data_IF_849877843483
#
_entry.id   IF_849877843483
#
_cell.length_a   1.000
_cell.length_b   1.000
_cell.length_c   1.000
_cell.angle_alpha   90.00
_cell.angle_beta   90.00
_cell.angle_gamma   90.00
#
_symmetry.space_group_name_H-M   'P 1'
#
loop_
_entity.id
_entity.type
_entity.pdbx_description
1 polymer ?
#
# COMPACT_ATOMS: atom_id res chain seq x y z
N UNK A 1 -14.58 0.78 -16.71
CA UNK A 1 -13.56 0.91 -15.74
C UNK A 1 -14.39 -0.20 -14.57
N UNK A 2 -13.22 -0.71 -14.04
CA UNK A 2 -13.87 -1.73 -12.80
C UNK A 2 -13.34 -1.30 -11.97
N UNK A 3 -14.38 -0.97 -10.91
CA UNK A 3 -14.04 -1.05 -9.28
C UNK A 3 -13.52 -1.77 -8.33
N UNK A 4 -12.64 -1.84 -7.45
CA UNK A 4 -12.09 -3.06 -6.91
C UNK A 4 -13.36 -3.77 -6.18
N UNK A 5 -12.81 -4.97 -5.90
CA UNK A 5 -14.34 -5.62 -4.76
C UNK A 5 -13.65 -5.62 -3.75
N UNK A 6 -12.47 -5.57 -3.25
CA UNK A 6 -12.20 -5.63 -2.09
C UNK A 6 -10.79 -4.57 -1.60
N UNK A 7 -10.64 -3.42 -0.70
CA UNK A 7 -10.04 -2.59 -0.22
C UNK A 7 -9.56 -3.27 1.06
N UNK A 8 -8.01 -2.99 0.81
CA UNK A 8 -7.06 -3.64 1.82
C UNK A 8 -6.67 -2.19 2.51
N UNK A 9 -7.11 -2.19 4.14
CA UNK A 9 -6.61 -0.99 4.88
C UNK A 9 -5.42 -1.30 5.66
N UNK A 10 -4.54 -0.85 5.42
CA UNK A 10 -2.72 -1.30 5.71
C UNK A 10 -3.03 0.31 6.72
N UNK A 11 -2.57 0.13 8.23
CA UNK A 11 -2.20 1.27 8.76
C UNK A 11 -0.52 1.25 9.45
N UNK A 12 -0.52 2.33 9.39
CA UNK A 12 1.06 1.96 9.26
C UNK A 12 1.87 3.56 10.27
N UNK A 13 3.07 2.52 10.93
CA UNK A 13 3.96 3.89 11.60
C UNK A 13 5.18 3.58 11.88
N UNK A 14 6.28 4.19 11.16
CA UNK A 14 7.34 3.79 10.88
C UNK A 14 7.62 2.41 10.74
N UNK A 15 7.21 1.67 10.01
CA UNK A 15 7.74 0.76 9.17
C UNK A 15 7.62 0.20 7.74
N UNK A 16 8.43 1.14 7.44
CA UNK A 16 8.68 0.92 5.61
C UNK A 16 9.06 -0.12 4.75
N UNK A 17 9.97 -0.82 5.78
CA UNK A 17 10.47 -2.59 5.22
C UNK A 17 9.69 -3.34 5.28
N UNK A 18 8.87 -3.72 6.19
CA UNK A 18 7.50 -3.91 6.42
C UNK A 18 6.43 -4.17 5.33
N UNK A 19 6.08 -2.49 4.99
CA UNK A 19 5.22 -2.15 4.15
C UNK A 19 6.11 -2.53 2.66
N UNK A 20 7.11 -2.24 2.70
CA UNK A 20 7.71 -2.97 0.68
C UNK A 20 7.88 -4.24 0.95
N UNK A 21 7.80 -5.39 1.62
CA UNK A 21 7.47 -6.89 1.60
C UNK A 21 5.91 -6.99 1.40
N UNK A 22 5.11 -6.40 2.01
CA UNK A 22 3.93 -6.46 2.13
C UNK A 22 3.44 -6.38 0.53
N UNK A 23 3.88 -5.09 -0.19
CA UNK A 23 3.33 -4.40 -1.41
C UNK A 23 4.27 -5.63 -2.23
N UNK A 24 5.28 -6.20 -1.95
CA UNK A 24 6.01 -6.94 -2.92
C UNK A 24 5.13 -8.40 -2.92
N UNK A 25 4.52 -8.90 -1.59
CA UNK A 25 3.58 -9.74 -1.82
C UNK A 25 2.34 -9.75 -2.55
N UNK A 26 1.50 -8.41 -2.38
CA UNK A 26 0.62 -8.39 -2.99
C UNK A 26 0.54 -8.23 -4.30
N UNK A 27 1.78 -7.84 -5.20
CA UNK A 27 2.05 -7.72 -6.40
C UNK A 27 2.75 -9.23 -7.34
N UNK A 28 2.61 -10.64 -5.87
CA UNK A 28 2.76 -11.52 -6.80
C UNK A 28 1.12 -12.47 -6.70
N UNK A 29 0.33 -11.85 -5.60
CA UNK A 29 -1.40 -12.97 -6.81
C UNK A 29 -1.43 -12.50 -7.59
N UNK A 30 -2.36 -13.85 -8.01
CA UNK A 30 -3.23 -13.35 -9.14
C UNK A 30 -4.08 -12.80 -9.39
N UNK A 31 -5.37 -13.07 -8.28
CA UNK A 31 -6.19 -11.57 -8.30
C UNK A 31 -6.14 -10.51 -7.78
N UNK A 32 -6.15 -9.87 -8.68
CA UNK A 32 -5.90 -8.51 -8.24
C UNK A 32 -7.48 -7.51 -8.21
N UNK A 33 -8.31 -7.63 -8.22
CA UNK A 33 -9.38 -6.94 -7.79
C UNK A 33 -9.41 -6.47 -6.63
N UNK A 34 -8.72 -5.93 -6.11
CA UNK A 34 -8.39 -5.10 -4.72
C UNK A 34 -7.60 -3.44 -5.40
N UNK A 35 -7.69 -2.81 -4.13
CA UNK A 35 -7.16 -1.88 -3.87
C UNK A 35 -6.72 -1.77 -2.58
N UNK A 36 -5.40 -1.06 -2.03
CA UNK A 36 -4.38 -1.15 -1.39
C UNK A 36 -4.44 0.62 -0.54
N UNK A 37 -4.70 0.27 0.89
CA UNK A 37 -5.19 2.18 0.94
C UNK A 37 -3.99 1.94 2.53
N UNK A 38 -3.27 2.67 2.12
CA UNK A 38 -1.98 2.83 3.33
C UNK A 38 -2.34 4.21 4.25
N UNK A 39 -2.39 3.61 5.18
CA UNK A 39 -2.82 5.44 6.64
C UNK A 39 -1.61 4.94 7.17
N UNK A 40 -0.73 6.37 7.38
CA UNK A 40 0.41 6.55 7.88
C UNK A 40 0.44 7.91 8.81
N UNK A 41 0.44 7.36 10.17
CA UNK A 41 -0.27 7.90 11.41
C UNK A 41 1.00 8.35 11.97
N UNK A 42 2.05 9.89 11.83
CA UNK A 42 2.68 10.27 12.88
C UNK A 42 4.11 9.74 12.67
N UNK A 43 4.41 9.39 11.72
CA UNK A 43 5.70 8.07 11.38
C UNK A 43 7.04 9.32 11.28
N UNK A 44 7.76 9.23 11.76
CA UNK A 44 9.09 9.69 11.26
C UNK A 44 10.12 9.15 10.79
N UNK A 45 9.87 8.02 9.87
CA UNK A 45 10.49 7.63 9.09
C UNK A 45 9.39 7.20 8.08
N UNK A 46 8.34 7.82 7.38
CA UNK A 46 7.48 7.36 6.32
C UNK A 46 7.95 6.39 4.78
N UNK A 47 6.34 5.88 4.75
CA UNK A 47 6.67 4.93 3.50
C UNK A 47 6.76 5.24 2.50
N UNK A 48 6.36 7.02 2.47
CA UNK A 48 5.88 7.04 0.96
C UNK A 48 6.85 6.41 -0.24
N UNK A 49 8.21 6.51 -0.13
CA UNK A 49 9.22 6.58 -1.44
C UNK A 49 9.14 4.60 -1.16
N UNK A 50 8.86 4.22 -0.81
CA UNK A 50 8.21 2.51 -0.63
C UNK A 50 6.54 2.49 -1.69
N UNK A 51 5.71 3.82 -0.99
CA UNK A 51 4.70 3.44 -2.24
C UNK A 51 4.48 3.61 -3.28
N UNK A 52 5.39 4.71 -3.46
CA UNK A 52 5.68 5.40 -4.83
C UNK A 52 6.30 4.21 -5.64
N UNK A 53 7.04 3.69 -5.25
CA UNK A 53 7.44 2.35 -6.15
C UNK A 53 6.52 1.01 -6.73
N UNK A 54 5.61 1.02 -5.92
CA UNK A 54 4.96 0.51 -6.24
C UNK A 54 3.63 0.67 -6.81
N UNK A 55 2.95 2.44 -7.24
CA UNK A 55 1.82 3.14 -7.81
C UNK A 55 1.91 2.63 -8.89
N UNK A 56 2.61 1.93 -10.37
CA UNK A 56 2.60 1.42 -11.22
C UNK A 56 1.97 -0.19 -10.92
N UNK A 57 2.29 -0.68 -10.04
CA UNK A 57 1.82 -2.28 -9.93
C UNK A 57 0.70 -2.26 -9.12
N UNK A 58 0.11 -1.72 -8.35
CA UNK A 58 -0.73 -1.95 -7.65
C UNK A 58 -1.67 -0.77 -7.38
N UNK A 59 -3.17 -0.85 -7.28
CA UNK A 59 -4.13 0.32 -7.38
C UNK A 59 -3.98 0.43 -5.76
N UNK A 60 -3.19 1.77 -5.54
CA UNK A 60 -2.84 2.43 -4.01
C UNK A 60 -3.47 3.75 -4.17
N UNK A 61 -3.62 3.75 -3.08
CA UNK A 61 -4.17 5.33 -2.00
C UNK A 61 -3.24 5.38 -0.96
N UNK A 62 -2.55 6.50 -0.46
CA UNK A 62 -1.49 6.59 0.15
C UNK A 62 -2.17 7.98 0.95
N UNK A 63 -2.48 7.55 2.40
CA UNK A 63 -2.75 8.85 3.09
C UNK A 63 -2.19 8.94 4.33
N UNK A 64 -1.97 10.13 5.02
CA UNK A 64 -0.73 10.84 5.63
C UNK A 64 -1.99 11.40 6.93
N UNK A 65 -1.69 11.33 8.20
CA UNK A 65 -2.07 12.05 9.09
C UNK A 65 -1.20 12.45 10.29
#
# INVERSE_FOLDING_TARGET
MQHPKYSVIVPVYNRPDEINELLQSLTLQQYRNFEVIIIEDGSTNPCRDVVDTFRDKLQLEYVVK
#
